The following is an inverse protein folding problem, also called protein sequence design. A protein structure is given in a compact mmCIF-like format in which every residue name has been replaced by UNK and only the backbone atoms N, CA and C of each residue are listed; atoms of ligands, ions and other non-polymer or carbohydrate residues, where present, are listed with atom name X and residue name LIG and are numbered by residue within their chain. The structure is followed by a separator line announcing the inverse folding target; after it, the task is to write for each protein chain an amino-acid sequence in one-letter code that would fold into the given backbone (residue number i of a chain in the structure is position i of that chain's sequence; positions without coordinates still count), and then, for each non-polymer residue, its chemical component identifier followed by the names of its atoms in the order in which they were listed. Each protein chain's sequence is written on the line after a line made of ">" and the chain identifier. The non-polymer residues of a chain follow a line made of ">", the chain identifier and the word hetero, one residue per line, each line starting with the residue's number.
data_IF_119257213324
#
_entry.id   IF_119257213324
#
_cell.length_a   1.000
_cell.length_b   1.000
_cell.length_c   1.000
_cell.angle_alpha   90.00
_cell.angle_beta   90.00
_cell.angle_gamma   90.00
#
_symmetry.space_group_name_H-M   'P 1'
#
loop_
_entity.id
_entity.type
_entity.pdbx_description
1 polymer ?
#
# COMPACT_ATOMS: atom_id res chain seq x y z
N UNK A 1 0.14 14.65 15.43
CA UNK A 1 0.48 14.27 13.96
C UNK A 1 -0.62 15.32 13.19
N UNK A 2 0.68 16.53 12.39
CA UNK A 2 -0.14 17.06 11.67
C UNK A 2 -0.44 16.30 9.93
N UNK A 3 -1.55 16.50 9.06
CA UNK A 3 -1.58 16.23 8.44
C UNK A 3 -0.96 17.31 7.25
N UNK A 4 -0.30 17.91 6.36
CA UNK A 4 -0.52 18.82 5.27
C UNK A 4 0.06 18.18 3.88
N UNK A 5 -0.54 19.06 3.11
CA UNK A 5 -1.44 18.81 1.95
C UNK A 5 0.02 19.61 0.92
N UNK A 6 0.70 19.92 0.19
CA UNK A 6 1.73 20.11 -0.48
C UNK A 6 1.98 19.64 -1.78
N UNK A 7 1.92 20.54 -2.83
CA UNK A 7 2.70 19.87 -4.35
C UNK A 7 4.34 20.24 -3.83
N UNK A 8 5.02 19.16 -4.26
CA UNK A 8 6.05 18.81 -4.23
C UNK A 8 6.87 18.27 -5.86
N UNK A 9 6.39 19.01 -6.36
CA UNK A 9 7.09 17.97 -7.95
C UNK A 9 8.26 17.65 -7.97
N UNK A 10 9.89 18.44 -7.28
CA UNK A 10 11.12 17.69 -6.96
C UNK A 10 11.04 16.38 -6.95
N UNK A 11 10.41 16.33 -5.49
CA UNK A 11 10.04 15.13 -4.85
C UNK A 11 9.24 13.78 -5.65
N UNK A 12 8.03 14.19 -6.49
CA UNK A 12 7.75 13.81 -7.14
C UNK A 12 8.15 12.96 -8.49
N UNK A 13 9.24 14.08 -9.20
CA UNK A 13 9.93 13.46 -9.91
C UNK A 13 10.94 12.63 -9.85
N UNK A 14 11.52 13.04 -9.17
CA UNK A 14 12.45 12.05 -7.92
C UNK A 14 12.19 10.20 -7.75
N UNK A 15 10.67 10.59 -7.56
CA UNK A 15 10.25 8.85 -6.94
C UNK A 15 9.55 8.58 -8.19
N UNK A 16 9.22 8.91 -9.34
CA UNK A 16 9.07 8.23 -10.72
C UNK A 16 9.94 8.04 -11.44
N UNK A 17 11.69 8.70 -11.26
CA UNK A 17 12.89 8.20 -11.48
C UNK A 17 13.42 6.58 -10.68
N UNK A 18 13.30 6.74 -9.89
CA UNK A 18 13.64 5.83 -8.62
C UNK A 18 12.42 4.61 -8.72
N UNK A 19 11.02 4.96 -9.72
CA UNK A 19 10.15 3.42 -9.51
C UNK A 19 10.57 3.32 -10.72
N UNK A 20 11.35 3.88 -12.03
CA UNK A 20 11.17 3.52 -13.13
C UNK A 20 12.61 2.63 -13.41
N UNK A 21 13.84 3.47 -12.18
CA UNK A 21 15.10 3.16 -13.03
C UNK A 21 15.93 2.82 -11.43
N UNK A 22 15.26 2.92 -10.41
CA UNK A 22 15.86 2.25 -9.15
C UNK A 22 16.63 0.96 -9.33
N UNK A 23 17.41 0.45 -9.28
CA UNK A 23 17.72 -0.88 -9.40
C UNK A 23 17.14 -1.62 -8.43
N UNK A 24 17.39 -1.18 -6.79
CA UNK A 24 16.86 -1.84 -5.69
C UNK A 24 15.06 -1.62 -5.89
N UNK A 25 14.86 -0.98 -6.45
CA UNK A 25 13.44 -0.88 -6.35
C UNK A 25 12.45 -1.62 -7.25
N UNK A 26 13.25 -1.76 -8.50
CA UNK A 26 12.49 -2.49 -9.60
C UNK A 26 12.70 -4.09 -9.58
N UNK A 27 14.17 -4.60 -8.40
CA UNK A 27 14.05 -5.60 -8.26
C UNK A 27 12.95 -6.34 -7.17
N UNK A 28 12.37 -5.43 -6.11
CA UNK A 28 11.46 -5.56 -4.94
C UNK A 28 9.59 -5.45 -5.95
N UNK A 29 9.61 -4.02 -6.28
CA UNK A 29 8.26 -3.23 -7.13
C UNK A 29 8.33 -3.30 -8.81
N UNK A 30 9.07 -4.25 -9.39
CA UNK A 30 9.32 -3.69 -10.83
C UNK A 30 7.64 -3.97 -11.38
N UNK A 31 7.22 -4.06 -10.76
CA UNK A 31 5.29 -4.21 -11.45
C UNK A 31 4.70 -3.01 -11.26
N UNK A 32 5.20 -1.78 -10.27
CA UNK A 32 5.07 -0.26 -10.32
C UNK A 32 5.30 0.01 -11.65
N UNK A 33 6.54 0.00 -12.00
CA UNK A 33 7.09 0.85 -12.96
C UNK A 33 6.53 0.32 -14.26
N UNK A 34 6.45 -1.03 -14.22
CA UNK A 34 5.06 -1.97 -15.22
C UNK A 34 3.97 -0.79 -15.55
N UNK A 35 3.48 -0.87 -14.15
CA UNK A 35 1.77 0.61 -14.00
C UNK A 35 2.15 1.71 -14.19
N UNK A 36 3.75 2.39 -14.53
CA UNK A 36 4.08 3.73 -14.76
C UNK A 36 3.71 3.87 -16.03
N UNK A 37 4.56 2.36 -16.97
CA UNK A 37 4.15 2.76 -18.34
C UNK A 37 3.06 2.26 -19.16
N UNK A 38 1.84 1.74 -18.41
CA UNK A 38 0.67 1.57 -18.68
C UNK A 38 0.34 2.76 -19.01
N UNK A 39 0.42 3.73 -17.97
CA UNK A 39 -0.02 4.95 -17.96
C UNK A 39 0.46 6.17 -18.91
N UNK A 40 1.63 6.05 -19.22
CA UNK A 40 2.36 6.60 -19.93
C UNK A 40 2.80 5.78 -20.75
N UNK A 41 2.52 5.51 -21.81
CA UNK A 41 2.52 4.54 -23.31
C UNK A 41 4.42 5.85 -24.08
N UNK A 42 4.02 7.23 -24.01
CA UNK A 42 4.77 8.34 -24.39
C UNK A 42 5.85 7.99 -23.97
N UNK A 43 6.12 7.76 -22.55
CA UNK A 43 7.28 7.92 -21.70
C UNK A 43 8.11 6.78 -21.84
N UNK A 44 7.25 5.45 -21.92
CA UNK A 44 8.01 4.32 -22.28
C UNK A 44 8.78 4.80 -23.49
N UNK A 45 8.32 5.03 -25.26
CA UNK A 45 8.58 5.30 -26.23
C UNK A 45 9.87 5.90 -25.79
N UNK A 46 9.81 7.41 -25.35
CA UNK A 46 10.91 8.28 -25.13
C UNK A 46 12.19 7.45 -24.14
N UNK A 47 11.62 6.37 -23.84
CA UNK A 47 12.70 5.92 -22.49
C UNK A 47 13.93 4.34 -22.97
N UNK A 48 12.28 3.85 -24.06
CA UNK A 48 13.60 2.62 -24.23
C UNK A 48 14.65 1.98 -24.43
N UNK A 49 14.85 2.78 -25.19
CA UNK A 49 16.65 2.95 -26.11
C UNK A 49 17.68 3.56 -25.43
N UNK A 50 17.28 4.39 -24.48
CA UNK A 50 17.99 5.05 -23.70
C UNK A 50 18.77 4.58 -22.43
N UNK A 51 20.78 4.83 -22.75
CA UNK A 51 20.97 3.99 -21.81
C UNK A 51 21.75 4.88 -20.76
N UNK A 52 21.91 6.40 -20.94
CA UNK A 52 22.86 7.18 -20.40
C UNK A 52 21.31 7.77 -19.22
N UNK A 53 22.14 7.54 -18.11
CA UNK A 53 21.52 7.95 -16.52
C UNK A 53 21.04 9.60 -16.55
N UNK A 54 21.73 10.81 -17.24
CA UNK A 54 21.50 11.49 -16.39
C UNK A 54 20.27 12.22 -17.87
N UNK A 55 20.21 11.62 -19.40
CA UNK A 55 19.18 11.56 -20.11
C UNK A 55 17.88 11.17 -19.94
N UNK A 56 17.97 10.03 -19.17
CA UNK A 56 16.58 9.11 -18.34
C UNK A 56 15.89 10.73 -17.80
N UNK A 57 16.73 11.12 -16.32
CA UNK A 57 16.47 12.09 -15.71
C UNK A 57 15.65 13.30 -16.26
N UNK A 58 16.40 13.51 -17.17
CA UNK A 58 16.16 15.04 -17.79
C UNK A 58 14.80 14.61 -18.44
N UNK A 59 14.61 13.77 -19.49
CA UNK A 59 13.50 12.77 -20.16
C UNK A 59 11.85 12.87 -19.17
N UNK A 60 12.08 12.18 -18.41
CA UNK A 60 11.28 12.10 -16.90
C UNK A 60 11.11 13.56 -16.38
N UNK A 61 12.11 14.26 -16.47
CA UNK A 61 11.87 15.54 -15.25
C UNK A 61 11.32 16.68 -16.19
N UNK A 62 11.05 16.67 -17.58
CA UNK A 62 10.68 17.51 -18.42
C UNK A 62 9.26 16.72 -18.91
N UNK A 63 9.17 15.52 -18.66
CA UNK A 63 7.88 14.88 -18.89
C UNK A 63 6.49 14.87 -17.85
N UNK A 64 6.89 14.90 -16.37
CA UNK A 64 6.22 14.98 -15.21
C UNK A 64 6.33 16.93 -15.44
N UNK A 65 7.26 17.46 -15.21
CA UNK A 65 6.58 19.02 -15.34
C UNK A 65 6.02 19.20 -16.65
N UNK A 66 6.23 18.70 -17.67
CA UNK A 66 4.49 18.58 -18.96
C UNK A 66 3.89 18.71 -18.00
N UNK A 67 3.68 17.50 -17.64
CA UNK A 67 2.06 17.32 -16.88
C UNK A 67 1.56 18.51 -15.70
N UNK A 68 2.43 18.53 -14.91
CA UNK A 68 2.02 19.79 -13.97
C UNK A 68 1.97 21.24 -14.38
N UNK A 69 2.57 21.46 -15.56
CA UNK A 69 2.31 22.68 -16.57
C UNK A 69 0.94 22.69 -16.99
N UNK A 70 0.35 21.24 -17.73
CA UNK A 70 -0.87 21.05 -18.55
C UNK A 70 -2.32 20.84 -17.56
N UNK A 71 -2.16 20.22 -16.30
CA UNK A 71 -3.20 20.34 -15.59
C UNK A 71 -3.14 20.88 -14.14
N UNK A 72 -2.09 22.33 -14.41
CA UNK A 72 -1.78 23.04 -13.18
C UNK A 72 -3.71 23.34 -12.46
N UNK A 73 -4.62 23.73 -13.02
CA UNK A 73 -5.85 24.55 -12.76
C UNK A 73 -6.28 23.39 -11.96
N UNK A 74 -6.55 21.88 -12.82
CA UNK A 74 -6.99 20.54 -11.78
C UNK A 74 -6.49 20.13 -11.09
N UNK A 75 -5.24 20.43 -10.74
CA UNK A 75 -4.05 19.90 -9.82
C UNK A 75 -4.54 20.89 -8.48
N UNK A 76 -4.73 22.25 -8.89
CA UNK A 76 -5.02 23.06 -7.51
C UNK A 76 -6.32 23.15 -7.21
N UNK A 77 -7.03 22.36 -7.71
CA UNK A 77 -8.47 21.86 -7.84
C UNK A 77 -8.23 20.57 -6.42
N UNK A 78 -7.69 20.11 -6.86
CA UNK A 78 -7.51 18.56 -6.19
C UNK A 78 -6.75 18.65 -5.08
N UNK A 79 -5.90 19.95 -5.07
CA UNK A 79 -4.78 19.68 -3.57
C UNK A 79 -6.17 20.67 -2.52
N UNK A 80 -6.99 22.02 -3.25
CA UNK A 80 -8.14 22.02 -2.14
C UNK A 80 -9.05 21.36 -1.42
N UNK A 81 -9.54 20.20 -2.26
CA UNK A 81 -10.30 19.00 -2.41
C UNK A 81 -9.66 18.10 -1.15
N UNK A 82 -8.76 18.02 -1.11
CA UNK A 82 -7.23 17.26 -0.28
C UNK A 82 -7.50 17.97 0.81
N UNK A 83 -7.05 19.41 0.60
CA UNK A 83 -7.08 20.18 2.17
C UNK A 83 -8.26 19.63 2.80
N UNK A 84 -9.50 20.77 2.52
CA UNK A 84 -10.50 20.67 3.00
C UNK A 84 -10.98 18.65 3.63
N UNK A 85 -10.75 17.70 2.66
CA UNK A 85 -10.98 16.85 3.20
C UNK A 85 -10.25 16.15 4.24
N UNK A 86 -9.20 16.37 4.17
CA UNK A 86 -8.21 15.98 5.42
C UNK A 86 -8.74 16.56 7.13
N UNK A 87 -8.68 17.95 6.74
CA UNK A 87 -9.04 18.64 7.76
C UNK A 87 -10.02 18.56 8.21
N UNK A 88 -11.18 18.05 7.43
CA UNK A 88 -12.58 17.59 8.36
C UNK A 88 -12.70 15.80 9.29
N UNK A 89 -11.67 15.36 8.74
CA UNK A 89 -11.22 14.29 9.01
C UNK A 89 -10.26 13.70 10.01
N UNK A 90 -9.17 14.72 10.02
CA UNK A 90 -7.72 14.45 10.54
C UNK A 90 -7.93 14.20 12.14
N UNK A 91 -9.09 14.39 12.59
CA UNK A 91 -9.03 14.09 14.12
C UNK A 91 -9.51 12.61 14.39
N UNK A 92 -10.80 12.34 13.59
CA UNK A 92 -11.50 11.12 13.60
C UNK A 92 -9.92 9.97 13.30
N UNK A 93 -9.25 10.41 12.13
CA UNK A 93 -8.28 9.68 11.45
C UNK A 93 -7.05 8.76 12.83
N UNK A 94 -6.34 10.48 13.55
CA UNK A 94 -5.95 9.88 14.42
C UNK A 94 -5.90 9.30 15.55
N UNK A 95 -7.66 9.42 15.84
CA UNK A 95 -8.19 9.14 16.90
C UNK A 95 -7.98 7.67 16.62
N UNK A 96 -8.48 6.77 15.13
CA UNK A 96 -8.69 5.83 14.96
C UNK A 96 -7.41 4.99 15.21
N UNK A 97 -6.05 5.53 14.59
CA UNK A 97 -5.21 5.34 14.82
C UNK A 97 -4.10 5.03 15.88
N UNK A 98 -4.66 6.11 17.11
CA UNK A 98 -3.97 6.14 18.67
C UNK A 98 -4.89 4.43 19.33
N UNK A 99 -6.23 4.35 19.04
CA UNK A 99 -7.08 3.62 19.47
C UNK A 99 -6.70 1.88 18.99
N UNK A 100 -6.55 2.00 17.31
CA UNK A 100 -6.12 0.64 17.02
C UNK A 100 -4.83 -0.09 16.76
N UNK A 101 -4.00 1.01 17.08
CA UNK A 101 -2.88 0.49 16.83
C UNK A 101 -1.70 0.89 17.92
N UNK A 102 -2.04 1.71 18.96
CA UNK A 102 -1.66 2.63 19.85
C UNK A 102 -0.95 3.22 19.42
N UNK A 103 -0.69 4.18 18.59
CA UNK A 103 -0.44 5.43 17.73
C UNK A 103 -0.36 6.50 19.08
N UNK A 104 1.08 7.05 19.24
CA UNK A 104 1.55 8.15 19.69
C UNK A 104 1.56 8.89 18.45
N UNK A 105 0.61 9.88 18.48
CA UNK A 105 1.26 10.97 17.81
C UNK A 105 2.02 11.78 17.77
N UNK A 106 3.00 12.32 18.47
CA UNK A 106 4.40 12.73 18.88
C UNK A 106 5.24 11.73 17.96
N UNK A 107 5.25 10.32 18.04
CA UNK A 107 6.44 9.63 17.06
C UNK A 107 5.92 9.41 15.62
N UNK A 108 5.16 10.32 15.09
CA UNK A 108 4.89 10.88 13.65
C UNK A 108 3.91 12.20 14.09
N UNK A 109 4.81 13.37 14.30
CA UNK A 109 4.44 14.96 14.24
C UNK A 109 3.86 15.00 13.24
N UNK A 110 4.16 15.08 11.81
CA UNK A 110 3.86 15.62 10.66
C UNK A 110 3.88 14.27 9.34
N UNK A 111 3.27 14.36 8.95
CA UNK A 111 3.12 13.33 7.63
C UNK A 111 2.65 14.76 6.04
N UNK A 112 3.53 14.47 5.44
CA UNK A 112 3.03 15.52 4.48
C UNK A 112 2.84 14.17 3.16
N UNK A 113 1.22 14.77 2.70
CA UNK A 113 0.88 14.36 1.81
C UNK A 113 0.82 15.01 0.28
N UNK A 114 1.67 14.50 -0.30
CA UNK A 114 2.15 14.71 -2.09
C UNK A 114 1.27 14.66 -3.36
N UNK A 115 0.57 15.38 -3.84
CA UNK A 115 -0.39 15.07 -4.92
C UNK A 115 0.48 14.21 -6.13
N UNK A 116 0.17 13.07 -6.50
CA UNK A 116 1.04 12.70 -7.80
C UNK A 116 0.56 12.01 -9.03
N UNK A 117 0.96 13.00 -9.48
CA UNK A 117 0.88 11.92 -11.31
C UNK A 117 1.13 10.32 -11.26
N UNK A 118 1.53 9.58 -10.17
CA UNK A 118 1.95 8.30 -10.34
C UNK A 118 0.83 7.52 -10.12
N UNK A 119 0.63 6.56 -11.25
CA UNK A 119 -0.69 5.93 -10.61
C UNK A 119 -1.23 5.08 -9.95
N UNK A 120 -0.41 4.67 -8.84
CA UNK A 120 -0.17 3.92 -7.50
C UNK A 120 0.06 5.31 -6.24
N UNK A 121 -0.40 4.92 -5.24
CA UNK A 121 0.16 5.46 -4.12
C UNK A 121 0.92 5.09 -3.55
N UNK A 122 2.18 5.80 -2.98
CA UNK A 122 3.20 5.08 -2.17
C UNK A 122 3.84 5.79 -1.10
N UNK A 123 4.02 5.25 0.30
CA UNK A 123 4.52 5.94 1.43
C UNK A 123 6.28 5.69 1.39
N UNK A 124 6.50 6.94 2.64
CA UNK A 124 8.01 6.24 3.18
C UNK A 124 7.71 7.17 4.45
N UNK A 125 8.95 7.31 5.04
CA UNK A 125 8.52 7.44 6.60
C UNK A 125 7.51 8.70 7.21
N UNK A 126 7.42 9.61 6.43
CA UNK A 126 7.20 11.18 6.94
C UNK A 126 5.98 11.19 5.82
N UNK A 127 6.03 10.91 4.33
CA UNK A 127 5.85 11.46 2.96
C UNK A 127 4.60 10.46 2.36
N UNK A 128 3.43 10.51 1.82
CA UNK A 128 2.99 9.49 1.02
C UNK A 128 2.43 10.53 -0.31
N UNK A 129 3.13 9.77 -1.48
CA UNK A 129 2.48 9.98 -2.58
C UNK A 129 1.36 9.62 -3.20
N UNK A 130 0.22 11.11 -3.39
CA UNK A 130 -0.96 10.01 -3.52
C UNK A 130 -1.40 10.20 -4.94
N UNK A 131 -1.92 9.31 -5.32
CA UNK A 131 -2.20 9.27 -7.07
C UNK A 131 -3.47 9.90 -6.81
N UNK A 132 -3.17 10.88 -7.98
CA UNK A 132 -4.38 11.62 -8.56
C UNK A 132 -4.56 11.29 -9.55
N UNK A 133 -3.90 10.26 -10.62
CA UNK A 133 -3.97 10.52 -11.75
C UNK A 133 -5.09 10.26 -12.66
N UNK A 134 -6.21 9.00 -11.98
CA UNK A 134 -7.85 8.72 -11.88
C UNK A 134 -8.35 9.73 -12.05
N UNK A 135 -8.51 11.12 -11.08
CA UNK A 135 -9.17 12.08 -11.19
C UNK A 135 -8.39 13.08 -12.08
N UNK A 136 -7.28 13.05 -12.51
CA UNK A 136 -6.92 14.07 -13.27
C UNK A 136 -7.39 13.46 -14.90
N UNK A 137 -6.92 12.06 -15.54
CA UNK A 137 -7.05 11.52 -16.76
C UNK A 137 -8.35 10.78 -16.86
N UNK A 138 -8.80 11.12 -15.77
CA UNK A 138 -10.01 9.88 -16.24
C UNK A 138 -11.49 10.50 -15.29
N UNK A 139 -11.12 11.51 -14.63
CA UNK A 139 -12.55 12.07 -13.92
C UNK A 139 -13.17 11.71 -13.14
N UNK A 140 -12.47 10.63 -12.36
CA UNK A 140 -12.87 9.66 -11.19
C UNK A 140 -12.25 9.97 -9.83
N UNK A 141 -12.72 10.31 -9.30
CA UNK A 141 -12.21 10.43 -7.24
C UNK A 141 -12.25 9.08 -7.00
N UNK A 142 -10.53 9.37 -6.32
CA UNK A 142 -10.09 8.36 -5.80
C UNK A 142 -10.66 8.14 -4.03
N UNK A 143 -10.43 7.17 -3.70
CA UNK A 143 -11.28 7.23 -2.02
C UNK A 143 -9.97 7.64 -1.15
N UNK A 144 -9.65 9.09 -1.40
CA UNK A 144 -8.15 9.34 -0.58
C UNK A 144 -7.77 9.36 1.11
N UNK A 145 -9.15 9.03 2.13
CA UNK A 145 -8.96 9.18 3.12
C UNK A 145 -8.49 7.23 2.91
N UNK A 146 -9.36 6.58 2.55
CA UNK A 146 -9.47 5.19 2.24
C UNK A 146 -7.29 4.65 2.27
N UNK A 147 -7.14 5.48 0.74
CA UNK A 147 -5.53 5.37 0.39
C UNK A 147 -4.65 5.98 1.56
N UNK A 148 -5.26 7.12 2.33
CA UNK A 148 -4.35 7.63 3.03
C UNK A 148 -4.14 6.59 4.74
N UNK A 149 -5.44 6.73 5.03
CA UNK A 149 -5.34 5.22 6.05
C UNK A 149 -4.26 4.04 5.51
N UNK A 150 -4.40 3.46 4.73
CA UNK A 150 -3.62 2.19 4.07
C UNK A 150 -1.79 2.50 4.20
N UNK A 151 -1.63 3.77 3.48
CA UNK A 151 -0.36 4.17 3.98
C UNK A 151 0.24 4.38 4.91
N UNK A 152 -0.43 5.32 5.67
CA UNK A 152 -0.01 5.81 7.09
C UNK A 152 -0.68 4.54 8.26
N UNK A 153 -0.97 3.68 8.05
CA UNK A 153 -0.87 2.03 8.66
C UNK A 153 0.73 0.99 8.69
N UNK A 154 0.77 1.38 7.27
CA UNK A 154 2.24 1.33 6.65
C UNK A 154 3.25 1.62 7.52
N UNK A 155 3.37 2.88 7.48
CA UNK A 155 4.39 3.91 8.36
C UNK A 155 3.97 3.33 9.56
N UNK A 156 3.31 3.46 10.55
CA UNK A 156 3.32 2.93 12.15
C UNK A 156 3.25 1.57 12.25
N UNK A 157 3.49 0.52 11.12
CA UNK A 157 3.83 -0.33 11.11
C UNK A 157 5.37 -0.19 11.21
N UNK A 158 5.85 0.14 10.22
CA UNK A 158 7.53 0.07 10.05
C UNK A 158 8.06 0.59 11.29
N UNK A 159 7.47 1.75 12.17
CA UNK A 159 7.93 2.52 13.42
C UNK A 159 7.87 1.36 14.38
N UNK A 160 6.77 0.48 14.44
CA UNK A 160 6.43 0.04 16.06
C UNK A 160 7.21 -1.26 15.62
N UNK A 161 7.21 -2.00 14.46
CA UNK A 161 8.28 -3.56 14.41
C UNK A 161 9.59 -3.37 14.81
N UNK A 162 9.95 -2.20 15.18
CA UNK A 162 11.61 -2.42 15.90
C UNK A 162 11.64 -2.37 17.41
N UNK A 163 10.20 -2.22 18.08
CA UNK A 163 9.81 -2.58 19.26
C UNK A 163 9.83 -4.23 19.67
N UNK A 164 9.77 -4.96 18.77
CA UNK A 164 9.41 -6.10 18.53
C UNK A 164 10.40 -7.22 17.46
N UNK A 165 11.12 -6.46 17.38
CA UNK A 165 12.33 -6.75 15.73
C UNK A 165 12.92 -8.07 16.55
N UNK A 166 13.60 -8.28 17.73
CA UNK A 166 13.96 -9.80 17.96
C UNK A 166 13.02 -11.17 17.48
N UNK A 167 11.25 -10.73 16.90
CA UNK A 167 11.11 -12.01 16.84
C UNK A 167 10.81 -11.45 15.49
N UNK A 168 10.40 -10.57 14.72
CA UNK A 168 10.26 -9.87 13.13
C UNK A 168 11.67 -10.51 12.45
N UNK A 169 12.61 -10.05 12.90
CA UNK A 169 14.10 -10.55 12.19
C UNK A 169 14.24 -11.65 11.32
N UNK A 170 12.94 -12.83 12.06
CA UNK A 170 13.31 -14.10 11.71
C UNK A 170 12.27 -14.38 10.73
N UNK A 171 11.51 -13.74 10.15
CA UNK A 171 10.63 -13.58 8.89
C UNK A 171 11.20 -12.95 7.63
N UNK A 172 11.24 -13.82 6.82
CA UNK A 172 11.59 -13.29 5.46
C UNK A 172 10.78 -12.48 5.01
N UNK A 173 11.16 -11.19 4.42
CA UNK A 173 11.18 -10.01 3.82
C UNK A 173 10.10 -9.89 2.81
N UNK A 174 9.61 -11.08 2.03
CA UNK A 174 8.84 -10.86 1.41
C UNK A 174 7.37 -11.49 2.60
N UNK A 175 7.20 -12.25 3.60
CA UNK A 175 6.61 -12.24 4.25
C UNK A 175 5.92 -11.21 5.10
N UNK A 176 7.10 -10.38 5.65
CA UNK A 176 6.93 -9.35 6.29
C UNK A 176 5.98 -8.27 5.38
N UNK A 177 6.46 -8.04 4.78
CA UNK A 177 5.68 -7.44 3.52
C UNK A 177 3.96 -8.11 3.61
N UNK A 178 3.56 -9.41 2.98
CA UNK A 178 2.74 -9.70 3.26
C UNK A 178 1.43 -9.39 4.41
N UNK A 179 2.40 -9.54 5.20
CA UNK A 179 1.41 -9.55 6.93
C UNK A 179 1.52 -8.08 7.12
N UNK A 180 2.50 -7.73 6.61
CA UNK A 180 2.36 -5.53 6.20
C UNK A 180 0.88 -5.42 5.83
N UNK A 181 0.58 -5.80 4.50
CA UNK A 181 -0.34 -5.44 3.73
C UNK A 181 -2.07 -6.64 4.22
N UNK A 182 -1.75 -7.30 4.90
CA UNK A 182 -2.72 -8.26 5.84
C UNK A 182 -3.51 -7.09 7.03
N UNK A 183 -2.45 -6.64 7.66
CA UNK A 183 -2.47 -6.17 9.01
C UNK A 183 -3.30 -4.54 8.42
N UNK A 184 -3.06 -4.06 7.65
CA UNK A 184 -3.94 -2.69 6.78
C UNK A 184 -5.18 -3.01 6.71
N UNK A 185 -5.50 -3.75 5.90
CA UNK A 185 -7.16 -3.99 6.23
C UNK A 185 -7.74 -4.59 7.59
N UNK A 186 -7.34 -4.94 7.83
CA UNK A 186 -7.61 -5.60 9.51
C UNK A 186 -7.74 -4.17 10.39
N UNK A 187 -7.02 -2.96 10.25
CA UNK A 187 -6.83 -1.94 10.62
C UNK A 187 -7.75 -1.48 10.58
N UNK A 188 -8.39 -1.15 8.78
CA UNK A 188 -9.22 -0.19 8.48
C UNK A 188 -10.32 -0.77 8.46
N UNK A 189 -10.54 -2.23 9.01
CA UNK A 189 -12.32 -2.37 9.59
C UNK A 189 -12.80 -2.46 10.76
N UNK A 190 -11.78 -1.78 11.70
CA UNK A 190 -11.90 -1.50 12.92
C UNK A 190 -12.94 -0.35 12.80
N UNK A 191 -14.20 -0.63 13.78
CA UNK A 191 -15.06 0.36 13.76
C UNK A 191 -15.11 2.03 14.38
N UNK A 192 -13.89 2.35 14.53
CA UNK A 192 -13.30 3.57 14.38
C UNK A 192 -13.17 4.28 12.87
N UNK A 193 -13.05 3.50 12.10
CA UNK A 193 -12.74 3.89 10.14
C UNK A 193 -14.08 3.83 9.86
N UNK A 194 -15.20 3.16 10.41
CA UNK A 194 -16.17 3.09 9.64
C UNK A 194 -17.24 4.21 8.80
N UNK A 195 -16.76 5.10 10.14
CA UNK A 195 -18.40 6.70 9.06
C UNK A 195 -16.80 7.54 8.67
N UNK A 196 -15.14 7.36 8.16
CA UNK A 196 -14.68 8.04 7.60
C UNK A 196 -14.22 7.18 6.28
N UNK A 197 -14.10 5.88 6.33
CA UNK A 197 -13.82 5.19 5.18
C UNK A 197 -14.87 5.24 3.80
N UNK A 198 -14.35 5.65 2.72
CA UNK A 198 -15.67 5.63 1.56
C UNK A 198 -15.38 4.54 0.72
N UNK A 199 -14.73 3.62 0.78
CA UNK A 199 -15.03 1.89 0.08
C UNK A 199 -15.14 1.29 0.58
N UNK A 200 -15.95 0.40 0.11
CA UNK A 200 -15.71 -1.01 0.23
C UNK A 200 -14.29 -2.04 0.20
N UNK A 201 -14.13 -1.86 -1.12
CA UNK A 201 -12.85 -2.06 -1.85
C UNK A 201 -11.72 -1.76 -0.54
N UNK A 202 -11.41 -0.75 -0.43
CA UNK A 202 -10.13 -0.85 0.43
C UNK A 202 -10.27 -2.04 1.51
N UNK A 203 -11.15 -1.59 2.64
CA UNK A 203 -11.40 -2.67 3.33
C UNK A 203 -10.85 -4.02 3.00
N UNK A 204 -11.06 -4.40 1.77
CA UNK A 204 -10.40 -5.96 2.23
C UNK A 204 -9.62 -6.56 1.94
N UNK A 205 -8.47 -5.76 1.37
CA UNK A 205 -7.34 -5.72 0.53
C UNK A 205 -6.82 -5.73 -0.51
N UNK A 206 -5.77 -5.43 -0.89
CA UNK A 206 -5.07 -5.46 -1.87
C UNK A 206 -5.63 -6.80 -2.59
N UNK A 207 -5.85 -7.09 -3.75
CA UNK A 207 -6.47 -8.55 -4.48
C UNK A 207 -5.56 -9.93 -4.40
N UNK A 208 -4.26 -9.60 -4.23
CA UNK A 208 -3.46 -10.84 -3.64
C UNK A 208 -3.44 -11.33 -2.29
N UNK A 209 -4.36 -10.31 -1.42
CA UNK A 209 -3.98 -10.76 0.06
C UNK A 209 -5.59 -11.38 0.34
N UNK A 210 -6.60 -10.58 -0.72
CA UNK A 210 -8.25 -11.31 -0.87
C UNK A 210 -8.11 -12.61 -1.18
N UNK A 211 -6.86 -13.27 -1.94
CA UNK A 211 -7.14 -14.59 -2.61
C UNK A 211 -6.71 -15.50 -1.99
N UNK A 212 -5.55 -14.95 -0.56
CA UNK A 212 -5.19 -16.24 0.12
C UNK A 212 -6.07 -16.41 0.99
N UNK A 213 -6.34 -18.03 1.19
CA UNK A 213 -7.04 -18.96 1.77
C UNK A 213 -6.09 -19.41 3.01
N UNK A 214 -6.49 -19.79 4.63
CA UNK A 214 -5.97 -20.68 5.35
C UNK A 214 -6.73 -21.31 6.17
N UNK A 215 -6.32 -22.44 6.39
CA UNK A 215 -7.16 -23.83 7.26
C UNK A 215 -6.86 -24.00 8.82
N UNK A 216 -7.39 -23.52 9.27
CA UNK A 216 -7.12 -23.49 10.64
C UNK A 216 -8.45 -24.92 11.38
N UNK A 217 -7.65 -25.93 11.90
CA UNK A 217 -8.54 -26.60 12.49
C UNK A 217 -9.50 -27.41 11.69
N UNK A 218 -9.43 -27.58 10.27
CA UNK A 218 -10.25 -28.13 9.21
C UNK A 218 -10.85 -27.15 8.82
N UNK A 219 -10.90 -25.61 9.56
CA UNK A 219 -12.11 -24.74 8.80
C UNK A 219 -11.13 -23.61 7.83
N UNK A 220 -11.71 -23.44 6.43
CA UNK A 220 -10.97 -22.14 5.90
C UNK A 220 -11.35 -20.97 5.85
N UNK A 221 -10.42 -20.24 6.28
CA UNK A 221 -10.71 -18.69 6.13
C UNK A 221 -10.12 -17.96 5.20
N UNK A 222 -10.97 -16.86 4.29
CA UNK A 222 -9.51 -15.82 4.22
C UNK A 222 -8.75 -15.17 5.39
N UNK A 223 -7.02 -15.25 4.71
CA UNK A 223 -6.54 -14.89 5.35
C UNK A 223 -6.50 -13.82 6.31
N UNK A 224 -7.21 -12.32 5.00
CA UNK A 224 -7.49 -11.53 6.16
C UNK A 224 -8.51 -11.34 7.46
N UNK A 225 -9.54 -12.29 7.21
CA UNK A 225 -11.03 -12.87 7.72
C UNK A 225 -10.53 -13.48 9.58
N UNK A 226 -9.09 -14.35 9.29
CA UNK A 226 -8.69 -15.04 10.35
C UNK A 226 -7.66 -14.20 11.33
N UNK A 227 -7.14 -12.97 10.62
CA UNK A 227 -5.99 -12.18 11.50
C UNK A 227 -7.15 -11.03 11.82
N UNK A 228 -8.87 -11.21 11.23
CA UNK A 228 -9.37 -9.56 11.98
C UNK A 228 -9.48 -10.87 13.25
N UNK A 229 -9.94 -11.66 13.21
CA UNK A 229 -10.72 -12.42 14.62
C UNK A 229 -9.86 -12.80 15.41
N UNK A 230 -8.61 -12.87 15.16
CA UNK A 230 -7.39 -12.95 16.28
C UNK A 230 -7.33 -11.17 17.08
N UNK A 231 -7.19 -10.76 16.00
CA UNK A 231 -7.26 -9.24 16.50
C UNK A 231 -8.39 -8.75 16.91
N UNK A 232 -9.53 -8.63 17.08
CA UNK A 232 -10.88 -8.77 17.61
C UNK A 232 -10.58 -9.44 19.06
N UNK A 233 -10.25 -10.92 18.68
CA UNK A 233 -10.72 -11.68 20.34
C UNK A 233 -9.14 -11.12 20.94
N UNK A 234 -7.88 -10.38 20.44
CA UNK A 234 -6.58 -9.89 21.15
C UNK A 234 -6.95 -8.44 22.18
N UNK A 235 -7.94 -7.53 21.14
CA UNK A 235 -8.47 -6.19 21.34
C UNK A 235 -9.28 -6.48 22.83
N UNK A 236 -9.76 -7.31 23.27
CA UNK A 236 -10.23 -7.36 24.10
C UNK A 236 -9.84 -7.90 25.77
N UNK A 237 -8.39 -8.39 25.15
CA UNK A 237 -8.17 -9.30 26.15
C UNK A 237 -6.56 -8.55 26.53
N UNK A 238 -5.57 -8.02 25.65
CA UNK A 238 -4.37 -7.16 25.55
C UNK A 238 -4.46 -5.84 25.54
N UNK A 239 -3.38 -5.60 26.26
CA UNK A 239 -3.76 -3.56 26.85
C UNK A 239 -2.49 -3.42 25.42
N UNK A 240 -2.20 -3.72 24.51
CA UNK A 240 -1.28 -2.74 23.11
C UNK A 240 -1.11 -4.21 22.17
N UNK A 241 -1.45 -3.54 21.10
CA UNK A 241 -1.58 -3.63 19.48
C UNK A 241 0.31 -4.32 19.56
N UNK A 242 1.23 -3.89 20.54
CA UNK A 242 2.88 -4.96 19.91
C UNK A 242 2.33 -6.32 20.41
N UNK A 243 1.61 -6.62 21.05
CA UNK A 243 1.27 -8.12 21.49
C UNK A 243 0.42 -8.67 20.58
N UNK A 244 -0.68 -7.76 19.63
CA UNK A 244 -0.72 -8.58 18.49
C UNK A 244 0.00 -8.56 17.52
N UNK A 245 0.85 -7.70 17.34
CA UNK A 245 1.87 -8.11 16.23
C UNK A 245 3.06 -9.40 16.73
N UNK A 246 3.09 -9.61 17.59
CA UNK A 246 3.61 -10.26 18.11
C UNK A 246 3.02 -11.99 17.54
N UNK A 247 2.04 -11.85 18.17
CA UNK A 247 0.64 -12.70 18.05
C UNK A 247 0.92 -13.16 16.15
N UNK A 248 0.59 -11.91 15.27
CA UNK A 248 0.72 -12.23 14.32
C UNK A 248 1.85 -12.57 13.40
N UNK A 249 2.75 -12.57 13.89
CA UNK A 249 4.01 -12.57 13.28
C UNK A 249 4.74 -13.92 13.83
N UNK A 250 4.44 -14.99 14.98
CA UNK A 250 4.38 -15.89 15.45
C UNK A 250 3.46 -16.59 14.49
N UNK A 251 2.14 -16.88 14.11
CA UNK A 251 1.71 -16.73 13.00
C UNK A 251 2.17 -17.20 11.97
N UNK A 252 3.13 -15.94 11.29
CA UNK A 252 3.53 -15.94 10.36
C UNK A 252 4.74 -16.82 9.76
N UNK A 253 5.43 -16.94 11.12
CA UNK A 253 6.94 -18.18 11.29
C UNK A 253 6.20 -19.38 10.56
N UNK A 254 5.11 -19.54 11.32
CA UNK A 254 4.81 -21.04 11.32
C UNK A 254 4.04 -21.26 9.28
N UNK A 255 4.16 -20.26 8.62
CA UNK A 255 2.80 -20.12 7.09
C UNK A 255 4.27 -19.83 6.49
N UNK A 256 5.28 -19.06 6.62
CA UNK A 256 6.26 -18.35 5.76
C UNK A 256 6.32 -19.38 4.63
N UNK A 257 6.95 -19.98 4.58
CA UNK A 257 7.15 -21.04 3.13
C UNK A 257 5.95 -21.25 2.30
N UNK A 258 4.80 -21.42 2.58
CA UNK A 258 3.76 -21.04 1.93
C UNK A 258 3.12 -20.01 1.28
N UNK A 259 3.51 -18.65 1.97
CA UNK A 259 3.16 -17.58 1.56
C UNK A 259 3.95 -17.33 0.34
N UNK A 260 5.01 -17.37 1.14
CA UNK A 260 6.30 -17.34 -0.21
C UNK A 260 6.09 -18.30 -1.67
N UNK A 261 5.36 -19.26 -1.74
CA UNK A 261 5.38 -20.06 -2.12
C UNK A 261 4.03 -19.26 -3.24
N UNK A 262 3.15 -18.80 -2.63
CA UNK A 262 1.73 -18.24 -3.27
C UNK A 262 2.65 -17.10 -4.12
N UNK A 263 3.11 -16.07 -3.18
CA UNK A 263 3.76 -14.76 -3.58
C UNK A 263 4.45 -15.22 -5.06
N UNK A 264 5.55 -16.19 -5.49
CA UNK A 264 6.19 -16.47 -6.23
C UNK A 264 5.02 -16.82 -7.87
N UNK A 265 3.95 -17.16 -7.27
CA UNK A 265 2.92 -18.27 -8.45
C UNK A 265 2.23 -16.61 -8.55
N UNK A 266 2.05 -15.20 -7.48
CA UNK A 266 1.34 -14.22 -8.10
C UNK A 266 2.26 -13.59 -9.09
N UNK A 267 3.25 -13.55 -8.86
CA UNK A 267 4.45 -12.43 -9.31
C UNK A 267 4.86 -13.29 -10.69
N UNK A 268 4.50 -14.60 -11.32
CA UNK A 268 4.60 -15.07 -12.35
C UNK A 268 3.45 -15.12 -13.18
N UNK A 269 2.22 -14.82 -13.05
CA UNK A 269 0.85 -14.37 -13.25
C UNK A 269 0.29 -13.56 -13.54
N UNK A 270 0.19 -12.88 -12.43
CA UNK A 270 -0.89 -11.53 -12.56
C UNK A 270 0.00 -10.40 -13.37
N UNK A 271 1.74 -10.29 -13.18
CA UNK A 271 2.51 -9.14 -13.26
C UNK A 271 2.97 -9.49 -14.85
N UNK A 272 3.07 -10.20 -15.19
CA UNK A 272 3.61 -11.24 -16.30
C UNK A 272 2.60 -10.93 -17.52
N UNK A 273 1.08 -11.64 -16.99
CA UNK A 273 -0.11 -11.57 -18.29
C UNK A 273 -0.28 -9.80 -18.82
N UNK A 274 -0.93 -10.19 -20.13
CA UNK A 274 -1.37 -9.43 -21.09
C UNK A 274 -2.88 -9.23 -20.53
N UNK A 275 -3.55 -10.23 -20.10
CA UNK A 275 -5.45 -10.46 -19.62
C UNK A 275 -4.85 -10.67 -18.09
N UNK A 276 -6.06 -9.32 -17.65
CA UNK A 276 -5.89 -9.17 -16.11
C UNK A 276 -6.99 -10.28 -15.89
N UNK A 277 -8.33 -11.06 -16.69
CA UNK A 277 -9.30 -11.63 -16.46
C UNK A 277 -8.53 -13.18 -16.17
N UNK A 278 -7.60 -13.70 -17.19
CA UNK A 278 -6.86 -14.91 -16.94
C UNK A 278 -5.92 -15.13 -16.14
N UNK A 279 -5.21 -13.94 -15.66
CA UNK A 279 -4.26 -14.39 -14.20
C UNK A 279 -5.11 -14.09 -13.35
N UNK A 280 -6.33 -13.89 -13.58
CA UNK A 280 -7.57 -14.02 -11.83
C UNK A 280 -7.95 -15.21 -11.66
N UNK A 281 -8.13 -15.69 -12.71
CA UNK A 281 -8.75 -17.13 -13.21
C UNK A 281 -7.71 -18.16 -13.02
N UNK A 282 -6.31 -17.78 -13.60
CA UNK A 282 -5.43 -19.23 -13.10
C UNK A 282 -4.90 -19.17 -11.52
N UNK A 283 -5.19 -17.86 -10.73
CA UNK A 283 -4.54 -17.59 -9.43
C UNK A 283 -5.51 -18.18 -8.60
N UNK A 284 -6.97 -17.72 -8.78
CA UNK A 284 -8.29 -18.49 -8.53
C UNK A 284 -8.20 -20.27 -8.19
N UNK A 285 -8.06 -20.46 -9.48
CA UNK A 285 -7.65 -22.34 -9.51
C UNK A 285 -6.39 -22.60 -8.62
N UNK A 286 -5.51 -21.81 -8.63
CA UNK A 286 -4.29 -22.20 -8.35
C UNK A 286 -3.99 -21.72 -6.67
N UNK A 287 -5.10 -20.72 -6.19
CA UNK A 287 -4.75 -20.29 -4.84
C UNK A 287 -5.76 -20.64 -4.07
N UNK A 288 -7.10 -20.86 -4.33
CA UNK A 288 -8.27 -21.01 -4.22
C UNK A 288 -8.92 -22.75 -3.37
N UNK A 289 -7.65 -23.88 -4.36
CA UNK A 289 -7.67 -25.12 -4.65
C UNK A 289 -7.19 -25.71 -3.31
N UNK A 290 -5.47 -24.91 -3.31
CA UNK A 290 -4.26 -25.24 -2.16
C UNK A 290 -4.25 -24.42 -1.04
N UNK A 291 -5.28 -24.28 0.08
CA UNK A 291 -4.55 -23.22 1.12
C UNK A 291 -3.72 -22.95 2.44
N UNK A 292 -3.38 -22.48 2.77
CA UNK A 292 -1.74 -22.24 3.38
C UNK A 292 -2.74 -23.35 4.90
N UNK A 293 -1.72 -24.20 5.26
CA UNK A 293 -2.21 -24.76 6.10
C UNK A 293 -1.45 -24.29 7.81
N UNK A 294 -1.84 -23.99 8.98
CA UNK A 294 -2.02 -24.03 9.95
C UNK A 294 -1.70 -25.05 10.94
N UNK A 295 -0.54 -25.63 11.00
CA UNK A 295 -0.50 -26.98 12.20
C UNK A 295 -0.31 -26.24 13.33
#
# INVERSE_FOLDING_TARGET
>A
MNIEIKIDKTWDINSFYDNIFGENYIKKWGHVRKAIFRWYPQLWEKLNNITDTEERKKIIYEYIDGLYIKYDTKLQTIVQKLKSLFENNKEKIIAGLVTTMDFNPQEIPQVTIIPSFKPNSTFWTDRINLSIALEVFKDKTNPYIDIFVHEITHIIWNQKIWKIYDIVWKLWPLAHEDLKEIVTPVIMRDSHFRDILQSEYMKNANEKQQLLQINVNWTKHNIVDYFESIYQDMKGKWDSFEEIMKEFVKIFLKIEDQIIAKHRIYNEFWFVSKDKEEALKILKEKWYMDPIILG
#
